data_IF_195497222181
#
_entry.id   IF_195497222181
#
_cell.length_a   1.000
_cell.length_b   1.000
_cell.length_c   1.000
_cell.angle_alpha   90.00
_cell.angle_beta   90.00
_cell.angle_gamma   90.00
#
_symmetry.space_group_name_H-M   'P 1'
#
loop_
_entity.id
_entity.type
_entity.pdbx_description
1 polymer ?
#
# COMPACT_ATOMS: atom_id res chain seq x y z
N UNK A 1 -41.39 26.42 -23.83
CA UNK A 1 -40.29 25.33 -24.29
C UNK A 1 -39.28 26.30 -23.17
N UNK A 2 -39.28 25.87 -21.56
CA UNK A 2 -38.07 26.18 -21.12
C UNK A 2 -37.37 25.43 -20.09
N UNK A 3 -37.97 24.33 -20.15
CA UNK A 3 -37.45 23.52 -19.25
C UNK A 3 -36.23 22.67 -19.80
N UNK A 4 -35.31 22.71 -21.10
CA UNK A 4 -34.40 22.00 -21.42
C UNK A 4 -33.41 22.32 -21.52
N UNK A 5 -32.96 24.06 -20.81
CA UNK A 5 -31.72 24.67 -20.75
C UNK A 5 -30.68 24.25 -18.91
N UNK A 6 -31.78 23.92 -18.07
CA UNK A 6 -31.11 23.43 -17.06
C UNK A 6 -30.26 22.19 -16.28
N UNK A 7 -30.12 21.23 -17.70
CA UNK A 7 -30.16 20.06 -17.45
C UNK A 7 -28.45 19.62 -17.21
N UNK A 8 -27.86 20.94 -17.96
CA UNK A 8 -26.35 20.83 -18.11
C UNK A 8 -25.66 21.10 -16.34
N UNK A 9 -26.49 21.40 -15.26
CA UNK A 9 -25.87 21.43 -14.32
C UNK A 9 -25.75 20.50 -13.62
N UNK A 10 -26.49 19.20 -13.53
CA UNK A 10 -26.28 17.75 -13.44
C UNK A 10 -25.35 16.96 -13.89
N UNK A 11 -24.04 17.37 -13.70
CA UNK A 11 -22.71 16.81 -14.12
C UNK A 11 -21.68 17.34 -13.66
N UNK A 12 -22.06 16.90 -11.97
CA UNK A 12 -20.75 16.68 -11.32
C UNK A 12 -20.20 15.51 -11.73
N UNK A 13 -18.64 15.14 -12.17
CA UNK A 13 -18.32 14.00 -12.07
C UNK A 13 -17.81 13.74 -11.13
N UNK A 14 -18.25 12.80 -10.16
CA UNK A 14 -18.21 12.56 -8.63
C UNK A 14 -16.88 11.72 -9.29
N UNK A 15 -15.78 12.41 -9.36
CA UNK A 15 -14.14 11.38 -9.51
C UNK A 15 -14.46 11.04 -8.47
N UNK A 16 -14.74 9.97 -8.05
CA UNK A 16 -14.01 8.77 -7.28
C UNK A 16 -12.74 8.26 -7.96
N UNK A 17 -12.07 9.77 -7.83
CA UNK A 17 -10.29 8.88 -8.27
C UNK A 17 -10.35 7.37 -7.52
N UNK A 18 -10.49 6.41 -8.05
CA UNK A 18 -9.36 5.42 -7.43
C UNK A 18 -8.26 5.12 -7.14
N UNK A 19 -7.68 5.31 -5.77
CA UNK A 19 -6.35 5.98 -5.60
C UNK A 19 -5.86 4.13 -5.33
N UNK A 20 -4.48 4.40 -5.88
CA UNK A 20 -3.54 3.30 -5.89
C UNK A 20 -3.71 2.66 -5.18
N UNK A 21 -3.74 0.73 -6.00
CA UNK A 21 -4.08 -0.50 -5.25
C UNK A 21 -2.36 -0.78 -4.96
N UNK A 22 -2.11 -1.40 -3.85
CA UNK A 22 -0.75 -2.25 -3.36
C UNK A 22 -1.46 -3.59 -3.63
N UNK A 23 -0.22 -4.40 -4.18
CA UNK A 23 0.03 -5.31 -5.07
C UNK A 23 1.37 -6.18 -4.28
N UNK A 24 1.14 -7.41 -4.40
CA UNK A 24 2.74 -8.20 -3.62
C UNK A 24 2.94 -9.11 -4.63
N UNK A 25 3.95 -9.54 -4.85
CA UNK A 25 4.78 -10.14 -5.79
C UNK A 25 4.34 -11.84 -5.34
N UNK A 26 4.47 -11.88 -4.41
CA UNK A 26 4.99 -13.42 -3.62
C UNK A 26 3.63 -13.17 -2.46
N UNK A 27 2.20 -13.68 -2.48
CA UNK A 27 1.63 -13.96 -1.43
C UNK A 27 2.08 -15.21 0.27
N UNK A 28 2.76 -15.72 -0.04
CA UNK A 28 3.05 -16.82 0.45
C UNK A 28 4.54 -16.92 0.60
N UNK A 29 5.26 -16.52 1.45
CA UNK A 29 6.88 -16.16 1.33
C UNK A 29 7.21 -17.59 2.55
N UNK A 30 7.88 -18.85 2.09
CA UNK A 30 8.71 -19.40 2.89
C UNK A 30 9.90 -18.94 3.46
N UNK A 31 10.28 -18.51 4.51
CA UNK A 31 11.53 -17.79 5.01
C UNK A 31 12.21 -18.97 5.55
N UNK A 32 13.47 -19.40 5.30
CA UNK A 32 14.57 -20.24 6.13
C UNK A 32 14.69 -19.18 8.11
N UNK A 33 14.99 -20.30 9.17
CA UNK A 33 15.27 -19.91 10.55
C UNK A 33 16.47 -18.84 9.79
N UNK A 34 16.64 -17.79 10.74
CA UNK A 34 17.56 -16.56 10.66
C UNK A 34 18.50 -15.83 9.10
N UNK A 35 17.50 -16.56 8.42
CA UNK A 35 17.74 -15.79 7.07
C UNK A 35 16.92 -14.84 6.65
N UNK A 36 16.97 -14.26 5.49
CA UNK A 36 16.35 -12.73 5.14
C UNK A 36 16.11 -13.36 3.93
N UNK A 37 14.38 -13.51 3.62
CA UNK A 37 14.15 -13.91 2.19
C UNK A 37 13.10 -12.16 1.91
N UNK A 38 12.80 -11.87 0.37
CA UNK A 38 12.22 -10.74 0.32
C UNK A 38 11.09 -11.22 -0.86
N UNK A 39 10.20 -9.72 -0.50
CA UNK A 39 9.04 -9.61 -1.30
C UNK A 39 8.48 -8.42 -1.88
N UNK A 40 8.62 -8.27 -3.16
CA UNK A 40 8.42 -6.84 -3.99
C UNK A 40 6.85 -6.20 -3.41
N UNK A 41 6.71 -5.54 -2.80
CA UNK A 41 5.07 -4.35 -2.75
C UNK A 41 5.02 -3.64 -3.79
N UNK A 42 4.21 -3.67 -4.49
CA UNK A 42 4.00 -3.00 -5.82
C UNK A 42 3.01 -1.60 -5.55
N UNK A 43 2.58 -0.65 -6.17
CA UNK A 43 1.48 0.21 -6.22
C UNK A 43 1.20 0.14 -7.89
N UNK A 44 -0.34 -0.20 -8.33
CA UNK A 44 -0.54 -0.67 -9.53
C UNK A 44 -0.68 0.89 -10.27
N UNK A 45 -1.01 2.16 -9.42
CA UNK A 45 -0.83 3.36 -10.02
C UNK A 45 -0.21 4.59 -8.83
N UNK A 46 0.78 5.69 -9.19
CA UNK A 46 1.21 6.93 -8.59
C UNK A 46 0.32 6.96 -8.05
N UNK A 47 0.21 7.64 -6.69
CA UNK A 47 0.13 8.43 -5.72
C UNK A 47 -1.09 10.10 -6.45
N UNK A 48 -1.80 10.10 -6.04
CA UNK A 48 -2.31 11.87 -6.60
C UNK A 48 -1.40 12.98 -6.29
N UNK A 49 -1.39 14.24 -7.05
CA UNK A 49 -1.08 15.00 -6.22
C UNK A 49 -1.71 15.69 -5.00
N UNK A 50 -1.13 14.96 -4.01
CA UNK A 50 -1.63 15.52 -2.41
C UNK A 50 0.10 15.57 -1.94
N UNK A 51 -0.68 16.87 -1.05
CA UNK A 51 0.59 17.39 -0.07
C UNK A 51 1.54 16.30 1.30
N UNK A 52 0.14 15.40 1.20
CA UNK A 52 0.19 14.47 2.16
C UNK A 52 1.13 13.70 2.23
N UNK A 53 1.49 12.75 2.94
CA UNK A 53 2.72 11.97 3.72
C UNK A 53 1.85 10.86 3.42
N UNK A 54 1.99 9.84 2.84
CA UNK A 54 1.73 8.88 2.84
C UNK A 54 2.40 7.40 4.02
N UNK A 55 2.16 6.98 4.99
CA UNK A 55 3.01 5.99 6.14
C UNK A 55 2.42 4.52 5.82
N UNK A 56 3.55 3.95 5.04
CA UNK A 56 3.06 2.32 4.93
C UNK A 56 3.79 2.02 6.46
N UNK A 57 2.75 0.63 6.79
CA UNK A 57 3.52 -0.21 8.21
C UNK A 57 3.16 -1.21 7.90
N UNK A 58 3.99 -2.51 8.22
CA UNK A 58 3.80 -3.59 8.43
C UNK A 58 3.39 -4.53 9.80
N UNK A 59 1.99 -4.88 9.67
CA UNK A 59 2.06 -5.50 11.05
C UNK A 59 1.88 -6.68 10.84
N UNK A 60 2.67 -7.07 12.06
CA UNK A 60 3.19 -8.46 12.12
C UNK A 60 2.31 -9.61 13.20
N UNK A 61 1.77 -10.40 12.78
CA UNK A 61 0.49 -11.28 13.78
C UNK A 61 1.67 -12.04 14.67
N UNK A 62 3.03 -12.34 14.61
CA UNK A 62 3.60 -13.34 15.06
C UNK A 62 4.87 -12.34 15.11
N UNK A 63 5.50 -11.16 16.06
CA UNK A 63 6.93 -10.82 16.00
C UNK A 63 7.85 -11.46 16.84
N UNK A 64 7.57 -12.62 17.37
CA UNK A 64 8.31 -13.41 17.90
C UNK A 64 8.87 -14.39 16.54
N UNK A 65 7.90 -15.00 15.26
CA UNK A 65 8.71 -15.87 14.37
C UNK A 65 8.84 -15.14 13.31
N UNK A 66 8.64 -13.75 12.96
CA UNK A 66 9.13 -13.37 11.88
C UNK A 66 9.70 -11.63 12.16
N UNK A 67 10.25 -11.16 11.68
CA UNK A 67 10.58 -9.94 11.71
C UNK A 67 10.78 -9.01 10.04
N UNK A 68 10.06 -7.63 9.48
CA UNK A 68 10.38 -6.99 8.60
C UNK A 68 11.33 -6.08 8.39
N UNK A 69 11.87 -5.73 7.30
CA UNK A 69 12.98 -5.02 7.55
C UNK A 69 13.01 -4.19 5.87
N UNK A 70 12.42 -2.90 5.63
CA UNK A 70 11.91 -1.59 7.13
C UNK A 70 10.60 -2.42 7.48
N UNK A 71 10.35 -1.83 8.68
CA UNK A 71 8.88 -1.86 9.55
C UNK A 71 7.83 -1.19 9.02
N UNK A 72 8.36 -0.10 8.14
CA UNK A 72 7.62 0.76 7.37
C UNK A 72 8.55 1.84 7.03
N UNK A 73 7.47 2.50 5.84
CA UNK A 73 8.27 3.56 4.92
C UNK A 73 7.34 4.95 4.40
N UNK A 74 8.01 5.79 4.27
CA UNK A 74 7.19 6.67 3.78
C UNK A 74 6.88 7.30 2.54
N UNK A 75 5.75 7.44 2.03
CA UNK A 75 5.95 8.13 0.51
C UNK A 75 5.50 9.70 0.63
N UNK A 76 6.34 10.83 0.38
CA UNK A 76 6.35 11.93 0.53
C UNK A 76 6.18 12.27 -1.44
N UNK A 77 6.21 13.58 -1.37
CA UNK A 77 5.98 14.36 -3.05
C UNK A 77 7.40 13.87 -3.26
N UNK A 78 8.78 13.81 -2.79
CA UNK A 78 10.04 13.75 -3.94
C UNK A 78 9.93 12.12 -4.42
N UNK A 79 9.45 11.14 -3.57
CA UNK A 79 9.52 9.88 -3.75
C UNK A 79 8.34 9.18 -4.68
N UNK A 80 7.33 10.37 -5.08
CA UNK A 80 6.05 9.87 -5.03
C UNK A 80 5.51 9.28 -6.55
N UNK A 81 6.53 9.21 -7.49
CA UNK A 81 6.50 8.47 -8.48
C UNK A 81 7.31 6.74 -8.21
N UNK A 82 7.68 6.39 -7.07
CA UNK A 82 7.97 5.33 -6.92
C UNK A 82 6.80 4.42 -6.40
N UNK A 83 6.57 3.36 -7.28
CA UNK A 83 5.70 2.15 -7.15
C UNK A 83 5.97 1.25 -6.82
N UNK A 84 7.29 0.68 -6.20
CA UNK A 84 7.89 -0.38 -5.72
C UNK A 84 8.92 -0.28 -4.55
N UNK A 85 8.79 -1.21 -4.08
CA UNK A 85 9.02 -1.10 -2.53
C UNK A 85 9.96 -2.72 -2.40
N UNK A 86 10.78 -3.10 -1.85
CA UNK A 86 11.67 -4.42 -1.76
C UNK A 86 11.67 -4.30 0.00
N UNK A 87 10.92 -5.43 0.34
CA UNK A 87 10.95 -5.96 1.59
C UNK A 87 11.53 -7.26 2.30
N UNK A 88 12.32 -7.11 3.39
CA UNK A 88 12.81 -7.95 3.67
C UNK A 88 11.95 -8.71 4.62
N UNK A 89 12.48 -9.64 4.54
CA UNK A 89 11.47 -10.44 5.91
C UNK A 89 12.66 -11.79 6.62
N UNK A 90 12.81 -11.61 8.11
CA UNK A 90 13.65 -12.56 8.66
C UNK A 90 12.89 -13.38 9.22
N UNK A 91 13.22 -14.84 9.24
CA UNK A 91 12.74 -15.87 9.80
C UNK A 91 13.55 -15.85 11.43
N UNK A 92 12.43 -15.66 12.41
CA UNK A 92 13.46 -15.39 13.67
C UNK A 92 13.18 -17.57 13.87
N UNK A 93 11.43 -17.54 14.49
CA UNK A 93 11.12 -18.88 14.69
C UNK A 93 10.63 -19.84 13.57
N UNK A 94 10.78 -21.15 13.91
CA UNK A 94 9.58 -21.82 13.14
C UNK A 94 8.22 -21.62 12.97
N UNK A 95 7.62 -21.51 12.35
CA UNK A 95 5.82 -21.04 12.34
C UNK A 95 5.10 -20.58 11.17
N UNK A 96 3.92 -19.86 11.33
CA UNK A 96 3.32 -19.11 10.64
C UNK A 96 3.08 -17.91 10.78
N UNK A 97 3.27 -16.78 10.13
CA UNK A 97 2.98 -15.79 10.79
C UNK A 97 2.16 -14.63 9.50
N UNK A 98 0.95 -14.29 9.41
CA UNK A 98 0.73 -13.17 8.24
C UNK A 98 0.99 -12.14 8.22
N UNK A 99 2.09 -10.95 7.60
CA UNK A 99 2.10 -9.87 7.65
C UNK A 99 1.01 -9.12 6.77
N UNK A 100 0.52 -8.11 7.75
CA UNK A 100 -0.98 -7.10 6.62
C UNK A 100 0.09 -5.60 6.80
N UNK A 101 -0.16 -5.03 5.74
CA UNK A 101 -0.05 -4.05 5.46
C UNK A 101 -0.91 -2.74 5.82
N UNK A 102 -0.59 -1.70 6.44
CA UNK A 102 -1.43 -0.42 7.11
C UNK A 102 -0.70 0.90 6.28
N UNK A 103 -1.85 1.23 5.39
CA UNK A 103 -1.73 2.48 5.27
C UNK A 103 -2.74 3.69 5.64
N UNK A 104 -1.68 4.82 6.07
CA UNK A 104 -2.39 5.83 6.39
C UNK A 104 -1.91 7.06 5.81
N UNK A 105 -2.57 7.93 5.17
CA UNK A 105 -4.36 8.09 5.69
C UNK A 105 -5.15 7.05 4.84
N UNK A 106 -6.30 6.19 5.34
CA UNK A 106 -6.83 5.16 4.64
C UNK A 106 -7.50 5.53 3.42
N UNK A 107 -7.61 6.66 3.36
CA UNK A 107 -8.54 7.65 2.19
C UNK A 107 -7.65 7.35 1.20
N UNK A 108 -6.50 6.86 0.70
CA UNK A 108 -5.54 6.75 -0.22
C UNK A 108 -5.91 5.18 -0.62
N UNK A 109 -6.24 4.21 0.18
CA UNK A 109 -6.33 2.79 -0.62
C UNK A 109 -8.34 2.77 -1.05
N UNK A 110 -8.93 3.11 -0.98
CA UNK A 110 -10.25 3.41 -1.44
C UNK A 110 -10.75 3.28 -2.28
#
# INVERSE_FOLDING_TARGET
MALLRYAWFLILPVLTCVQGKFDVSTKDLKVQLNQYESFNLSLTKPLPPTSKTVIVTFDIQHSDLICTNPSGFNITADNRNQTEWVIHVKGLSAGHSVVNTNVTPSDITE
#
